data_IF_989087572192
#
_entry.id   IF_989087572192
#
_cell.length_a   1.000
_cell.length_b   1.000
_cell.length_c   1.000
_cell.angle_alpha   90.00
_cell.angle_beta   90.00
_cell.angle_gamma   90.00
#
_symmetry.space_group_name_H-M   'P 1'
#
loop_
_entity.id
_entity.type
_entity.pdbx_description
1 polymer ?
#
# COMPACT_ATOMS: atom_id res chain seq x y z
N UNK A 1 -1.49 14.89 18.46
CA UNK A 1 -1.41 14.34 17.90
C UNK A 1 -1.92 14.49 17.16
N UNK A 2 -1.24 13.89 17.03
CA UNK A 2 -1.34 13.84 16.02
C UNK A 2 -1.51 14.11 15.62
N UNK A 3 -1.68 14.43 15.28
CA UNK A 3 -1.49 13.62 14.07
C UNK A 3 -1.81 14.29 13.80
N UNK A 4 -1.87 14.65 13.15
CA UNK A 4 -2.00 14.89 12.41
C UNK A 4 -3.21 15.15 12.22
N UNK A 5 -3.43 15.13 11.80
CA UNK A 5 -4.52 14.57 11.78
C UNK A 5 -5.39 14.95 11.23
N UNK A 6 -5.58 16.04 10.72
CA UNK A 6 -7.19 15.94 10.19
C UNK A 6 -7.35 15.50 9.20
N UNK A 7 -6.27 15.44 7.83
CA UNK A 7 -6.84 14.38 7.24
C UNK A 7 -7.30 12.99 7.93
N UNK A 8 -6.25 12.48 8.43
CA UNK A 8 -6.36 11.38 9.28
C UNK A 8 -7.53 11.45 10.11
N UNK A 9 -8.24 12.50 10.57
CA UNK A 9 -8.87 12.18 11.22
C UNK A 9 -10.52 11.88 11.24
N UNK A 10 -10.84 11.43 9.67
CA UNK A 10 -12.30 10.65 9.74
C UNK A 10 -11.63 9.64 9.59
N UNK A 11 -10.89 9.28 8.90
CA UNK A 11 -11.41 7.57 8.10
C UNK A 11 -10.83 7.24 9.76
N UNK A 12 -9.60 7.53 10.25
CA UNK A 12 -9.11 7.01 11.70
C UNK A 12 -10.04 6.93 12.32
N UNK A 13 -10.93 7.56 12.38
CA UNK A 13 -11.69 7.57 13.75
C UNK A 13 -13.01 6.56 13.24
N UNK A 14 -13.34 6.34 12.15
CA UNK A 14 -14.19 5.19 11.97
C UNK A 14 -13.38 4.12 11.82
N UNK A 15 -12.18 3.76 11.46
CA UNK A 15 -11.86 2.71 12.12
C UNK A 15 -11.67 2.06 13.36
N UNK A 16 -11.36 2.91 14.12
CA UNK A 16 -11.59 2.87 15.56
C UNK A 16 -13.12 2.40 16.42
N UNK A 17 -14.05 3.30 15.63
CA UNK A 17 -15.10 3.43 15.92
C UNK A 17 -15.94 1.51 15.72
N UNK A 18 -15.65 1.08 14.65
CA UNK A 18 -15.68 -0.14 14.51
C UNK A 18 -14.91 -1.09 15.24
N UNK A 19 -14.00 -0.43 16.55
CA UNK A 19 -13.49 -1.65 16.87
C UNK A 19 -12.34 -2.41 16.17
N UNK A 20 -12.31 -2.38 15.08
CA UNK A 20 -11.19 -3.23 14.35
C UNK A 20 -10.03 -2.95 14.22
N UNK A 21 -8.96 -2.62 15.58
CA UNK A 21 -7.83 -2.93 15.47
C UNK A 21 -7.04 -3.89 14.82
N UNK A 22 -7.75 -5.44 14.77
CA UNK A 22 -7.19 -6.40 14.13
C UNK A 22 -7.34 -6.12 12.77
N UNK A 23 -8.92 -5.77 12.09
CA UNK A 23 -8.96 -5.52 11.20
C UNK A 23 -8.52 -4.35 10.42
N UNK A 24 -7.91 -3.41 10.90
CA UNK A 24 -7.03 -2.28 10.78
C UNK A 24 -5.56 -3.06 10.22
N UNK A 25 -5.21 -3.54 11.25
CA UNK A 25 -3.80 -4.46 10.37
C UNK A 25 -4.18 -5.36 9.23
N UNK A 26 -5.05 -5.60 9.47
CA UNK A 26 -5.46 -7.05 8.24
C UNK A 26 -5.43 -5.99 6.87
N UNK A 27 -6.06 -4.86 6.98
CA UNK A 27 -6.55 -3.76 6.29
C UNK A 27 -4.98 -3.14 5.60
N UNK A 28 -4.46 -3.00 6.09
CA UNK A 28 -2.89 -2.84 6.02
C UNK A 28 -2.23 -3.17 5.14
N UNK A 29 -2.00 -4.80 5.81
CA UNK A 29 -1.57 -5.59 4.97
C UNK A 29 -1.67 -5.95 3.16
N UNK A 30 -3.27 -6.05 3.68
CA UNK A 30 -3.86 -6.07 2.42
C UNK A 30 -3.89 -5.17 0.98
N UNK A 31 -3.66 -3.47 1.77
CA UNK A 31 -3.22 -2.66 0.83
C UNK A 31 -2.25 -2.35 0.58
N UNK A 32 -1.10 -2.91 1.25
CA UNK A 32 0.36 -3.26 0.98
C UNK A 32 0.90 -4.10 -0.19
N UNK A 33 0.10 -5.22 -0.26
CA UNK A 33 0.20 -6.55 -0.85
C UNK A 33 -0.22 -6.64 -2.37
N UNK A 34 -1.79 -5.89 -2.26
CA UNK A 34 -2.59 -5.94 -3.48
C UNK A 34 -2.60 -4.70 -4.13
N UNK A 35 -2.21 -3.37 -3.48
CA UNK A 35 -2.41 -2.33 -4.06
C UNK A 35 -0.78 -1.52 -3.87
N UNK A 36 -0.53 -1.18 -2.80
CA UNK A 36 0.85 -0.50 -3.39
C UNK A 36 1.86 -1.25 -3.94
N UNK A 37 2.57 -2.42 -3.00
CA UNK A 37 3.38 -3.23 -3.24
C UNK A 37 3.57 -3.55 -5.06
N UNK A 38 2.05 -3.85 -5.53
CA UNK A 38 2.18 -4.46 -6.67
C UNK A 38 2.22 -2.82 -8.00
N UNK A 39 1.43 -1.96 -7.93
CA UNK A 39 1.86 -0.43 -7.96
C UNK A 39 3.33 -0.23 -7.91
N UNK A 40 4.50 -0.24 -7.29
CA UNK A 40 5.48 0.02 -7.04
C UNK A 40 6.53 -0.67 -7.81
N UNK A 41 5.94 -1.99 -8.13
CA UNK A 41 6.62 -2.91 -9.00
C UNK A 41 6.24 -2.32 -10.27
N UNK A 42 4.89 -2.56 -10.77
CA UNK A 42 4.73 -1.85 -11.87
C UNK A 42 5.65 -0.33 -12.52
N UNK A 43 5.45 0.45 -11.89
CA UNK A 43 6.07 1.70 -11.95
C UNK A 43 7.68 1.68 -12.05
N UNK A 44 8.14 1.24 -11.28
CA UNK A 44 9.87 0.73 -11.04
C UNK A 44 10.20 2.34 -10.15
N UNK A 45 8.93 2.58 -9.06
CA UNK A 45 9.89 3.84 -8.85
C UNK A 45 9.34 3.22 -6.66
N UNK A 46 10.01 3.96 -5.94
CA UNK A 46 9.98 3.63 -4.63
C UNK A 46 8.04 4.87 -4.19
N UNK A 47 8.40 5.83 -5.45
CA UNK A 47 7.33 6.89 -4.93
C UNK A 47 5.90 6.66 -5.80
N UNK A 48 4.77 7.42 -5.43
CA UNK A 48 3.96 6.77 -6.39
C UNK A 48 2.85 8.53 -6.15
N UNK A 49 2.02 8.96 -7.17
CA UNK A 49 1.02 9.92 -7.35
C UNK A 49 -0.44 9.49 -6.73
N UNK A 50 -0.58 10.08 -6.06
CA UNK A 50 -2.45 10.15 -5.66
C UNK A 50 -3.13 9.30 -6.32
N UNK A 51 -3.17 10.11 -8.50
CA UNK A 51 -3.23 9.47 -9.16
C UNK A 51 -3.43 7.88 -9.41
N UNK A 52 -1.98 7.77 -9.30
CA UNK A 52 -1.18 6.07 -9.91
C UNK A 52 -1.99 5.49 -8.56
N UNK A 53 -2.49 5.82 -7.12
CA UNK A 53 -2.51 5.16 -6.35
C UNK A 53 -3.85 4.82 -6.55
N UNK A 54 -4.80 5.90 -6.81
CA UNK A 54 -6.62 5.87 -7.30
C UNK A 54 -6.69 4.64 -8.20
N UNK A 55 -6.33 4.97 -9.45
CA UNK A 55 -6.05 4.57 -10.45
C UNK A 55 -5.87 2.53 -10.27
N UNK A 56 -5.09 2.66 -9.51
CA UNK A 56 -5.03 0.88 -8.74
C UNK A 56 -5.48 0.28 -8.15
N UNK A 57 -6.41 1.61 -6.78
CA UNK A 57 -6.93 0.51 -6.17
C UNK A 57 -8.43 0.56 -6.41
N UNK A 58 -8.78 1.69 -7.55
CA UNK A 58 -10.15 0.74 -8.69
C UNK A 58 -9.81 -0.10 -8.95
N UNK A 59 -9.04 -0.56 -9.39
CA UNK A 59 -8.57 -1.77 -9.95
C UNK A 59 -8.79 -2.69 -9.02
N UNK A 60 -8.21 -2.84 -8.27
CA UNK A 60 -8.64 -4.06 -6.84
C UNK A 60 -9.87 -4.08 -6.58
N UNK A 61 -10.58 -3.00 -6.08
CA UNK A 61 -11.54 -3.04 -5.98
C UNK A 61 -12.63 -3.80 -6.77
N UNK A 62 -12.67 -3.06 -8.06
CA UNK A 62 -13.46 -3.85 -9.13
C UNK A 62 -12.89 -4.97 -9.00
N UNK A 63 -11.77 -5.75 -9.02
CA UNK A 63 -11.47 -7.09 -9.35
C UNK A 63 -11.86 -8.53 -8.37
N UNK A 64 -11.87 -7.32 -7.25
CA UNK A 64 -12.57 -8.09 -5.41
C UNK A 64 -13.48 -8.36 -5.41
N UNK A 65 -14.34 -7.00 -5.42
CA UNK A 65 -15.13 -6.36 -4.57
C UNK A 65 -15.23 -6.29 -3.05
N UNK A 66 -13.81 -6.06 -3.02
CA UNK A 66 -13.39 -5.37 -1.27
C UNK A 66 -13.90 -3.54 -1.80
N UNK A 67 -14.43 -3.18 -0.54
CA UNK A 67 -15.21 -1.72 -0.92
C UNK A 67 -14.31 -0.63 -0.29
N UNK A 68 -14.42 0.16 -1.50
CA UNK A 68 -12.85 1.61 -1.51
C UNK A 68 -12.72 1.50 -0.19
N UNK A 69 -13.63 1.72 1.02
CA UNK A 69 -13.64 2.49 2.23
C UNK A 69 -12.54 1.63 3.30
N UNK A 70 -12.47 -0.11 2.83
CA UNK A 70 -11.51 -0.97 3.27
C UNK A 70 -9.96 -0.42 2.98
N UNK A 71 -10.10 -0.17 1.56
CA UNK A 71 -8.80 0.18 0.93
C UNK A 71 -8.12 1.14 1.58
N UNK A 72 -9.13 2.49 1.86
CA UNK A 72 -8.54 3.93 2.49
C UNK A 72 -8.13 3.79 3.88
N UNK A 73 -9.04 2.50 4.41
CA UNK A 73 -8.56 2.56 5.75
C UNK A 73 -7.26 2.03 6.18
N UNK A 74 -6.95 1.09 5.06
CA UNK A 74 -5.51 0.49 5.07
C UNK A 74 -4.40 1.40 4.88
N UNK A 75 -4.69 2.21 3.88
CA UNK A 75 -3.92 3.15 3.27
C UNK A 75 -3.30 4.04 4.46
N UNK A 76 -4.32 4.67 5.00
CA UNK A 76 -4.37 5.20 5.83
C UNK A 76 -3.49 4.91 7.25
N UNK A 77 -3.82 3.40 7.75
CA UNK A 77 -2.90 2.97 8.29
C UNK A 77 -1.65 2.81 8.02
N UNK A 78 -1.10 2.54 6.58
CA UNK A 78 0.31 2.58 6.30
C UNK A 78 0.88 4.28 6.28
N UNK A 79 0.32 5.32 6.04
CA UNK A 79 0.47 6.40 6.96
C UNK A 79 1.38 6.63 7.97
N UNK A 80 -0.11 6.37 9.19
CA UNK A 80 0.34 5.97 10.62
C UNK A 80 1.49 6.02 11.06
N UNK A 81 1.50 4.29 10.42
CA UNK A 81 2.55 3.63 11.31
C UNK A 81 4.10 3.96 10.39
N UNK A 82 3.67 5.28 8.98
CA UNK A 82 5.06 5.44 8.71
C UNK A 82 5.77 4.94 7.82
N UNK A 83 5.03 3.37 7.42
CA UNK A 83 5.63 2.82 5.90
C UNK A 83 5.42 3.82 5.16
N UNK A 84 4.42 4.24 4.87
CA UNK A 84 4.37 5.32 3.83
C UNK A 84 4.63 6.39 4.37
N UNK A 85 5.17 7.40 2.95
CA UNK A 85 5.45 9.15 4.11
C UNK A 85 4.45 10.04 2.65
N UNK A 86 3.83 10.67 3.60
CA UNK A 86 3.21 11.60 2.31
C UNK A 86 4.05 12.81 2.34
N UNK A 87 4.75 13.32 0.96
CA UNK A 87 5.49 14.66 0.86
C UNK A 87 4.97 15.52 -0.62
N UNK A 88 4.10 16.18 -0.05
CA UNK A 88 3.09 17.18 -1.08
C UNK A 88 2.12 16.43 -1.80
N UNK A 89 2.20 15.91 -2.93
CA UNK A 89 1.39 15.68 -3.70
C UNK A 89 2.42 13.69 -3.93
N UNK A 90 3.13 13.40 -3.72
CA UNK A 90 3.80 12.19 -3.59
C UNK A 90 3.98 11.03 -2.30
N UNK A 91 3.63 10.44 -2.24
CA UNK A 91 3.91 9.16 -1.42
C UNK A 91 5.01 8.35 -1.56
N UNK A 92 5.73 7.95 -1.04
CA UNK A 92 6.81 7.47 -0.66
C UNK A 92 6.68 6.45 0.42
N UNK A 93 7.78 5.29 -0.09
CA UNK A 93 8.15 4.14 1.23
C UNK A 93 9.12 4.84 2.13
N UNK A 94 9.34 4.73 3.28
CA UNK A 94 9.86 5.65 3.90
C UNK A 94 11.37 4.25 3.53
N UNK A 95 12.31 5.75 3.76
CA UNK A 95 13.63 5.37 3.02
C UNK A 95 14.35 3.87 4.14
N UNK A 96 13.91 3.96 5.25
CA UNK A 96 14.77 2.49 6.00
C UNK A 96 14.02 1.34 5.20
N UNK A 97 13.08 1.21 4.81
CA UNK A 97 12.61 0.41 3.72
C UNK A 97 12.99 -0.31 2.60
N UNK A 98 13.47 0.35 2.09
CA UNK A 98 14.03 0.24 0.79
C UNK A 98 14.93 -0.90 0.58
N UNK A 99 16.04 -0.73 1.35
CA UNK A 99 16.68 -2.46 1.41
C UNK A 99 15.86 -3.46 1.65
N UNK A 100 15.24 -3.75 2.40
CA UNK A 100 14.14 -4.58 2.00
C UNK A 100 13.20 -5.07 0.87
N UNK A 101 12.85 -3.75 0.34
CA UNK A 101 12.08 -3.52 -0.96
C UNK A 101 12.86 -4.24 -1.99
N UNK A 102 14.23 -4.05 -1.97
CA UNK A 102 15.01 -3.97 -3.01
C UNK A 102 15.04 -5.70 -3.36
N UNK A 103 15.66 -6.28 -1.88
CA UNK A 103 15.47 -7.68 -1.81
C UNK A 103 14.60 -8.09 -2.29
N UNK A 104 13.18 -7.88 -1.90
CA UNK A 104 11.86 -8.73 -2.16
C UNK A 104 11.47 -8.71 -3.56
N UNK A 105 11.88 -7.73 -4.11
CA UNK A 105 11.96 -7.40 -5.79
C UNK A 105 13.09 -8.14 -6.57
N UNK A 106 14.06 -8.41 -6.16
CA UNK A 106 14.98 -9.16 -6.61
C UNK A 106 14.61 -11.02 -6.38
N UNK A 107 14.07 -11.15 -5.62
CA UNK A 107 14.00 -12.55 -5.33
C UNK A 107 12.15 -12.10 -6.06
N UNK A 108 11.61 -12.21 -6.37
CA UNK A 108 10.06 -11.83 -7.10
C UNK A 108 11.06 -12.08 -8.91
N UNK A 109 11.62 -11.88 -8.70
CA UNK A 109 11.85 -11.21 -10.27
C UNK A 109 13.09 -12.67 -10.67
N UNK A 110 13.86 -12.57 -9.72
CA UNK A 110 14.61 -14.21 -9.73
C UNK A 110 13.83 -15.11 -10.00
N UNK A 111 12.40 -15.79 -9.18
CA UNK A 111 11.62 -16.44 -9.48
C UNK A 111 10.80 -16.38 -11.12
N UNK A 112 10.47 -15.14 -11.43
CA UNK A 112 10.19 -15.31 -12.72
C UNK A 112 10.96 -15.48 -14.01
N UNK A 113 12.23 -15.09 -13.67
CA UNK A 113 13.34 -15.74 -14.75
C UNK A 113 13.24 -16.71 -14.99
N UNK A 114 13.50 -17.14 -13.85
CA UNK A 114 13.82 -19.75 -13.60
C UNK A 114 12.21 -19.78 -14.24
N UNK A 115 11.40 -19.49 -14.03
CA UNK A 115 9.92 -20.14 -14.49
C UNK A 115 10.00 -19.99 -16.16
N UNK A 116 10.33 -18.83 -16.30
CA UNK A 116 10.74 -18.41 -18.44
C UNK A 116 11.49 -19.11 -18.77
N UNK A 117 12.36 -19.36 -18.15
CA UNK A 117 13.62 -20.37 -18.43
C UNK A 117 13.24 -21.48 -18.49
N UNK A 118 12.15 -21.92 -17.66
CA UNK A 118 11.98 -23.74 -17.17
C UNK A 118 11.01 -24.12 -18.22
N UNK A 119 10.30 -22.95 -18.69
CA UNK A 119 8.92 -23.15 -19.91
C UNK A 119 9.56 -23.13 -21.61
N UNK A 120 10.83 -23.02 -21.17
CA UNK A 120 11.58 -23.20 -22.57
C UNK A 120 11.55 -24.62 -23.01
#
# INVERSE_FOLDING_TARGET
MLSPRHVESVETEDLREKGKHASSTENRRMVWENVVWPLILEINKPYFTLKEYHARRDEFCKNTGVPASKVAGGFVSLLIKGILVRNRHVYSIHYRLIPYMRKRAQLEYGQVIREVNTKR
#
